data_IF_070812554271
#
_entry.id   IF_070812554271
#
_cell.length_a   1.000
_cell.length_b   1.000
_cell.length_c   1.000
_cell.angle_alpha   90.00
_cell.angle_beta   90.00
_cell.angle_gamma   90.00
#
_symmetry.space_group_name_H-M   'P 1'
#
loop_
_entity.id
_entity.type
_entity.pdbx_description
1 polymer ?
#
# COMPACT_ATOMS: atom_id res chain seq x y z
N UNK A 1 12.38 -4.94 3.01
CA UNK A 1 13.34 -5.06 1.90
C UNK A 1 14.53 -5.27 3.22
N UNK A 2 15.00 -6.39 3.05
CA UNK A 2 16.19 -6.55 3.71
C UNK A 2 17.37 -6.76 2.75
N UNK A 3 18.71 -5.99 3.20
CA UNK A 3 19.43 -5.80 2.50
C UNK A 3 20.26 -6.71 3.20
N UNK A 4 20.68 -7.75 3.17
CA UNK A 4 21.41 -9.02 3.09
C UNK A 4 21.85 -9.99 2.61
N UNK A 5 23.16 -10.00 1.97
CA UNK A 5 23.65 -10.74 1.02
C UNK A 5 23.04 -12.50 1.83
N UNK A 6 22.56 -13.13 0.58
CA UNK A 6 22.51 -14.34 0.74
C UNK A 6 21.09 -14.93 1.00
N UNK A 7 20.31 -15.55 0.38
CA UNK A 7 19.47 -16.70 -0.03
C UNK A 7 18.04 -16.62 0.86
N UNK A 8 17.52 -15.42 0.93
CA UNK A 8 16.01 -15.20 1.37
C UNK A 8 15.29 -15.83 0.42
N UNK A 9 14.63 -17.01 -0.28
CA UNK A 9 13.41 -17.14 -0.61
C UNK A 9 12.30 -16.38 -0.24
N UNK A 10 11.64 -15.70 -1.21
CA UNK A 10 10.84 -14.37 -0.56
C UNK A 10 9.27 -15.51 -1.56
N UNK A 11 8.32 -16.12 -0.72
CA UNK A 11 7.24 -16.70 -1.47
C UNK A 11 5.88 -15.58 -0.76
N UNK A 12 5.50 -15.29 -2.09
CA UNK A 12 4.17 -14.83 -1.94
C UNK A 12 2.86 -15.65 -1.67
N UNK A 13 2.56 -15.43 -1.00
CA UNK A 13 1.33 -16.24 -0.47
C UNK A 13 -0.03 -15.28 -0.75
N UNK A 14 -0.68 -15.99 -1.29
CA UNK A 14 -2.36 -15.21 -1.52
C UNK A 14 -3.37 -16.36 -1.01
N UNK A 15 -4.32 -15.25 0.19
CA UNK A 15 -5.18 -16.21 0.36
C UNK A 15 -6.47 -15.95 -0.44
N UNK A 16 -6.73 -17.39 -0.64
CA UNK A 16 -8.24 -17.82 -1.59
C UNK A 16 -9.23 -17.28 -0.66
N UNK A 17 -10.33 -17.14 -1.82
CA UNK A 17 -11.64 -16.39 -1.37
C UNK A 17 -12.37 -17.22 -0.57
N UNK A 18 -11.78 -18.04 0.32
CA UNK A 18 -12.94 -18.97 0.69
C UNK A 18 -12.08 -19.05 2.28
N UNK A 19 -10.76 -18.25 2.34
CA UNK A 19 -9.95 -18.28 3.51
C UNK A 19 -10.72 -17.38 4.82
N UNK A 20 -11.22 -16.06 4.34
CA UNK A 20 -12.61 -15.03 4.48
C UNK A 20 -13.32 -15.71 5.71
N UNK A 21 -13.30 -16.95 5.74
CA UNK A 21 -14.59 -17.35 6.86
C UNK A 21 -13.95 -18.05 7.77
N UNK A 22 -12.46 -19.14 7.24
CA UNK A 22 -12.06 -19.59 8.36
C UNK A 22 -10.82 -19.46 8.50
N UNK A 23 -10.32 -18.22 9.47
CA UNK A 23 -8.40 -17.99 9.57
C UNK A 23 -7.77 -19.26 9.97
N UNK A 24 -9.15 -20.50 10.76
CA UNK A 24 -7.60 -21.48 11.22
C UNK A 24 -7.68 -22.33 10.43
N UNK A 25 -8.24 -22.74 9.48
CA UNK A 25 -8.25 -23.36 8.05
C UNK A 25 -7.08 -22.85 7.36
N UNK A 26 -7.16 -21.45 7.01
CA UNK A 26 -6.16 -20.63 6.20
C UNK A 26 -4.92 -20.96 6.67
N UNK A 27 -4.41 -20.41 8.16
CA UNK A 27 -3.49 -20.75 8.86
C UNK A 27 -2.48 -22.14 9.25
N UNK A 28 -3.49 -22.91 9.01
CA UNK A 28 -3.01 -25.04 8.54
C UNK A 28 -2.41 -24.60 7.16
N UNK A 29 -3.08 -24.23 6.46
CA UNK A 29 -2.62 -24.46 5.05
C UNK A 29 -1.28 -23.38 4.42
N UNK A 30 -1.34 -22.14 5.34
CA UNK A 30 -0.43 -21.85 5.10
C UNK A 30 0.72 -22.24 6.18
N UNK A 31 0.69 -23.02 6.87
CA UNK A 31 1.77 -23.52 8.15
C UNK A 31 2.75 -24.81 6.75
N UNK A 32 1.80 -25.05 6.15
CA UNK A 32 2.48 -26.24 4.96
C UNK A 32 3.62 -25.50 4.36
N UNK A 33 3.60 -24.65 4.19
CA UNK A 33 4.47 -23.71 3.22
C UNK A 33 5.84 -23.16 3.98
N UNK A 34 5.54 -23.29 5.01
CA UNK A 34 6.75 -22.55 6.39
C UNK A 34 7.28 -23.34 6.90
N UNK A 35 8.34 -23.12 7.80
CA UNK A 35 9.12 -23.42 8.57
C UNK A 35 9.49 -23.23 9.73
N UNK A 36 10.86 -23.58 10.44
CA UNK A 36 10.53 -23.10 12.24
C UNK A 36 11.89 -21.46 11.73
N UNK A 37 12.39 -21.82 10.56
CA UNK A 37 13.57 -20.49 10.06
C UNK A 37 12.65 -19.28 9.49
N UNK A 38 11.27 -19.90 8.51
CA UNK A 38 10.65 -18.58 8.47
C UNK A 38 10.19 -17.33 9.16
N UNK A 39 10.76 -16.03 8.72
CA UNK A 39 9.68 -14.93 9.16
C UNK A 39 8.85 -14.52 8.48
N UNK A 40 7.42 -14.73 8.75
CA UNK A 40 6.16 -14.38 8.22
C UNK A 40 5.71 -12.64 8.42
N UNK A 41 5.51 -12.33 7.18
CA UNK A 41 5.16 -10.46 7.08
C UNK A 41 3.75 -10.54 6.74
N UNK A 42 3.10 -10.26 7.34
CA UNK A 42 1.48 -10.15 7.20
C UNK A 42 0.90 -8.98 6.73
N UNK A 43 0.51 -8.16 5.63
CA UNK A 43 0.09 -7.31 5.06
C UNK A 43 -1.50 -7.54 5.00
N UNK A 44 -2.24 -7.88 5.42
CA UNK A 44 -3.88 -8.22 5.34
C UNK A 44 -4.82 -7.99 6.71
N UNK A 45 -5.62 -6.99 6.19
CA UNK A 45 -6.09 -6.29 7.78
C UNK A 45 -7.68 -7.17 7.83
N UNK A 46 -7.52 -8.67 7.39
CA UNK A 46 -8.57 -9.48 7.32
C UNK A 46 -7.91 -10.59 8.44
N UNK A 47 -6.70 -10.68 8.55
CA UNK A 47 -5.84 -11.38 9.08
C UNK A 47 -5.96 -11.25 10.96
N UNK A 48 -6.01 -11.48 11.94
CA UNK A 48 -5.85 -11.19 13.29
C UNK A 48 -4.81 -12.14 14.26
N UNK A 49 -4.96 -11.91 15.62
CA UNK A 49 -4.32 -12.66 16.58
C UNK A 49 -4.59 -14.26 16.50
N UNK A 50 -5.77 -14.26 16.03
CA UNK A 50 -6.27 -16.00 15.94
C UNK A 50 -5.38 -16.71 14.99
N UNK A 51 -5.41 -16.10 13.64
CA UNK A 51 -4.57 -16.60 12.93
C UNK A 51 -2.64 -16.36 12.75
N UNK A 52 -2.67 -15.66 13.75
CA UNK A 52 -1.32 -15.06 13.78
C UNK A 52 -0.55 -16.57 14.94
N UNK A 53 -1.82 -16.34 15.90
CA UNK A 53 -1.25 -17.42 16.75
C UNK A 53 -0.92 -18.98 16.82
N UNK A 54 -1.72 -19.32 15.48
CA UNK A 54 -1.45 -20.40 15.09
C UNK A 54 -0.38 -20.66 14.03
N UNK A 55 0.21 -19.45 13.30
CA UNK A 55 1.35 -19.68 12.37
C UNK A 55 2.08 -19.39 13.24
N UNK A 56 2.58 -18.80 14.73
CA UNK A 56 3.78 -18.52 15.09
C UNK A 56 3.98 -20.00 16.06
N UNK A 57 3.60 -21.04 16.06
CA UNK A 57 3.21 -22.50 16.42
C UNK A 57 4.50 -22.68 15.54
N UNK A 58 4.52 -22.31 14.02
CA UNK A 58 6.15 -22.87 13.19
C UNK A 58 6.62 -21.74 12.97
N UNK A 59 6.46 -20.40 12.61
CA UNK A 59 7.31 -19.26 12.04
C UNK A 59 8.38 -19.34 13.49
N UNK A 60 9.18 -18.67 12.73
CA UNK A 60 10.54 -17.98 13.79
C UNK A 60 9.76 -16.78 14.54
N UNK A 61 9.33 -15.98 13.51
CA UNK A 61 9.04 -14.76 14.10
C UNK A 61 8.03 -14.03 12.90
N UNK A 62 7.08 -13.32 12.98
CA UNK A 62 5.85 -12.58 12.39
C UNK A 62 5.87 -11.18 13.01
N UNK A 63 6.05 -10.46 11.78
CA UNK A 63 5.87 -8.98 11.38
C UNK A 63 4.59 -8.40 11.11
N UNK A 64 3.65 -8.08 11.55
CA UNK A 64 2.26 -7.36 11.05
C UNK A 64 2.62 -5.98 10.83
N UNK A 65 2.00 -5.49 9.53
CA UNK A 65 1.85 -4.40 8.81
C UNK A 65 0.59 -3.39 9.20
N UNK A 66 0.11 -2.81 9.46
CA UNK A 66 -0.98 -2.17 10.46
C UNK A 66 -0.75 -0.63 9.99
N UNK A 67 -2.00 -0.34 9.77
CA UNK A 67 -1.87 1.78 9.33
C UNK A 67 -2.90 2.75 10.79
N UNK A 68 -4.13 1.56 10.58
CA UNK A 68 -5.05 1.73 11.18
C UNK A 68 -5.50 1.49 12.66
N UNK A 69 -4.37 0.79 13.24
CA UNK A 69 -4.61 0.50 14.78
C UNK A 69 -6.32 -0.15 15.42
N UNK A 70 -6.15 -0.80 14.20
CA UNK A 70 -7.79 -1.75 14.55
C UNK A 70 -7.65 -2.96 14.94
N UNK A 71 -6.75 -3.71 14.43
CA UNK A 71 -6.62 -5.08 14.67
C UNK A 71 -5.84 -5.68 15.78
N UNK A 72 -6.02 -6.70 16.58
CA UNK A 72 -5.69 -6.95 17.86
C UNK A 72 -4.66 -8.21 17.44
N UNK A 73 -3.53 -8.06 17.15
CA UNK A 73 -2.31 -9.31 16.98
C UNK A 73 -1.56 -10.19 17.80
N UNK A 74 -1.13 -11.13 17.83
CA UNK A 74 -0.08 -11.99 18.04
C UNK A 74 1.31 -11.93 17.49
N UNK A 75 1.70 -11.01 17.52
CA UNK A 75 2.65 -10.80 16.55
C UNK A 75 4.38 -10.22 16.95
N UNK A 76 5.00 -10.95 16.67
CA UNK A 76 6.81 -10.18 17.26
C UNK A 76 7.03 -8.99 17.12
N UNK A 77 6.42 -8.27 15.69
CA UNK A 77 6.70 -6.87 15.43
C UNK A 77 5.68 -6.45 14.96
N UNK A 78 5.46 -5.07 15.13
CA UNK A 78 4.55 -4.54 14.47
C UNK A 78 4.42 -3.22 13.65
N UNK A 79 4.26 -3.10 12.26
CA UNK A 79 5.51 -2.17 11.81
C UNK A 79 3.83 -0.85 11.56
N UNK A 80 3.96 -0.03 11.83
CA UNK A 80 2.89 1.50 11.86
C UNK A 80 3.66 2.78 11.07
N UNK A 81 3.71 2.95 9.87
CA UNK A 81 4.36 4.23 9.17
C UNK A 81 3.57 5.32 9.48
N UNK A 82 2.17 5.08 9.77
CA UNK A 82 1.56 6.61 9.93
C UNK A 82 2.31 7.83 10.92
N UNK A 83 2.36 8.60 10.42
CA UNK A 83 2.81 10.34 11.14
C UNK A 83 1.97 10.25 12.41
N UNK A 84 0.89 9.85 12.93
CA UNK A 84 0.31 10.17 13.31
C UNK A 84 0.93 9.38 14.81
N UNK A 85 1.12 8.59 14.65
CA UNK A 85 2.25 7.64 15.82
C UNK A 85 3.64 8.01 15.87
N UNK A 86 3.94 8.91 15.59
CA UNK A 86 5.42 9.33 15.74
C UNK A 86 5.99 9.70 17.48
N UNK A 87 4.68 9.68 17.81
CA UNK A 87 4.97 9.78 19.58
C UNK A 87 4.27 8.48 20.09
N UNK A 88 4.90 7.73 20.44
CA UNK A 88 4.08 6.27 20.75
C UNK A 88 3.43 6.46 21.59
N UNK A 89 3.39 7.67 22.92
CA UNK A 89 2.46 7.56 23.69
C UNK A 89 0.81 7.44 23.23
N UNK A 90 0.30 7.82 22.26
CA UNK A 90 -1.16 7.74 21.12
C UNK A 90 -1.30 6.27 20.55
N UNK A 91 -0.30 5.50 20.85
CA UNK A 91 -0.50 4.29 19.94
C UNK A 91 -1.16 2.77 21.08
N UNK A 92 -1.93 2.70 20.92
CA UNK A 92 -2.99 1.88 21.84
C UNK A 92 -2.43 0.57 21.07
N UNK A 93 -1.57 -0.02 22.42
CA UNK A 93 -0.75 -1.38 22.30
C UNK A 93 -1.90 -2.59 22.36
N UNK A 94 -2.24 -3.34 21.29
CA UNK A 94 -2.98 -4.20 20.96
C UNK A 94 -2.36 -5.34 20.57
N UNK A 95 -1.88 -6.24 21.39
CA UNK A 95 -1.05 -7.48 21.21
C UNK A 95 -1.42 -8.40 22.40
N UNK A 96 -1.14 -9.55 21.75
CA UNK A 96 -1.44 -10.83 22.60
C UNK A 96 -0.58 -11.11 23.58
N UNK A 97 0.79 -11.12 23.18
CA UNK A 97 2.34 -11.39 23.15
C UNK A 97 3.10 -10.11 23.76
N UNK A 98 4.52 -10.24 23.89
CA UNK A 98 4.94 -9.41 23.83
C UNK A 98 5.51 -8.54 22.92
N UNK A 99 5.93 -7.70 22.36
CA UNK A 99 6.27 -7.05 20.87
C UNK A 99 6.75 -6.15 20.68
N UNK A 100 8.01 -6.02 19.79
CA UNK A 100 8.31 -4.19 19.14
C UNK A 100 7.56 -3.93 18.34
N UNK A 101 7.33 -2.76 18.69
CA UNK A 101 6.43 -1.56 18.41
C UNK A 101 7.40 -0.54 17.02
N UNK A 102 7.43 -0.93 15.84
CA UNK A 102 8.21 0.27 14.94
C UNK A 102 7.24 0.92 14.49
N UNK A 103 7.17 2.00 14.92
CA UNK A 103 6.08 3.50 14.90
C UNK A 103 6.81 4.80 13.95
N UNK A 104 5.87 4.86 13.16
CA UNK A 104 5.87 6.31 12.49
C UNK A 104 7.18 6.13 11.50
N UNK A 105 7.18 7.20 10.55
CA UNK A 105 7.40 7.49 9.14
C UNK A 105 8.90 6.98 9.02
N UNK A 106 9.60 6.60 10.19
CA UNK A 106 11.10 6.37 9.82
C UNK A 106 11.08 4.58 9.85
N UNK A 107 10.02 4.06 10.05
CA UNK A 107 9.74 2.61 9.43
C UNK A 107 9.13 2.12 8.14
N UNK A 108 8.58 3.34 7.31
CA UNK A 108 7.77 3.31 6.19
C UNK A 108 8.66 2.63 5.38
N UNK A 109 7.85 1.29 5.01
CA UNK A 109 8.39 0.45 3.79
C UNK A 109 8.43 1.12 2.57
N UNK A 110 9.36 1.59 2.37
CA UNK A 110 9.60 2.93 1.06
C UNK A 110 11.13 2.31 -0.35
N UNK A 111 10.84 1.99 -1.34
CA UNK A 111 11.70 1.73 -1.95
C UNK A 111 12.69 2.63 -2.54
N UNK A 112 14.12 2.67 -1.92
CA UNK A 112 14.81 3.93 -1.83
C UNK A 112 15.82 3.55 -3.53
N UNK A 113 14.79 3.60 -4.72
CA UNK A 113 15.12 4.00 -5.55
C UNK A 113 15.90 5.09 -5.95
N UNK A 114 16.25 5.12 -6.62
CA UNK A 114 17.57 6.73 -6.56
C UNK A 114 16.64 7.76 -7.10
N UNK A 115 15.79 8.87 -6.63
CA UNK A 115 15.02 9.55 -6.99
C UNK A 115 15.63 10.09 -8.18
N UNK A 116 15.26 10.12 -9.73
CA UNK A 116 15.51 10.78 -10.68
C UNK A 116 15.13 12.08 -10.74
N UNK A 117 16.44 12.80 -10.78
CA UNK A 117 16.41 13.96 -10.34
C UNK A 117 15.78 14.94 -12.03
N UNK A 118 15.05 15.58 -11.92
CA UNK A 118 13.77 15.87 -12.51
C UNK A 118 14.19 17.38 -13.02
N UNK A 119 14.10 17.25 -14.55
CA UNK A 119 15.23 18.72 -15.25
C UNK A 119 13.79 19.82 -14.51
N UNK A 120 14.43 20.82 -14.61
CA UNK A 120 13.88 21.97 -14.35
C UNK A 120 12.80 22.02 -15.25
N UNK A 121 11.25 22.42 -15.28
CA UNK A 121 10.05 22.78 -16.13
C UNK A 121 9.78 23.69 -16.21
N UNK A 122 9.34 24.47 -17.32
CA UNK A 122 8.55 25.95 -16.93
C UNK A 122 7.40 26.02 -16.61
N UNK A 123 6.52 24.82 -17.00
CA UNK A 123 4.86 24.08 -16.72
C UNK A 123 5.27 23.46 -14.59
N UNK A 124 4.09 23.57 -13.92
CA UNK A 124 3.80 23.22 -13.18
C UNK A 124 3.25 21.81 -13.45
N UNK A 125 3.31 20.61 -12.73
CA UNK A 125 2.47 19.31 -12.94
C UNK A 125 1.66 19.61 -11.35
N UNK A 126 0.38 18.91 -11.95
CA UNK A 126 -0.85 18.56 -10.90
C UNK A 126 -0.95 17.15 -11.03
N UNK A 127 -0.74 16.68 -10.32
CA UNK A 127 -0.39 14.50 -10.51
C UNK A 127 -1.49 14.36 -9.44
N UNK A 128 -2.72 13.56 -10.17
CA UNK A 128 -3.48 12.92 -9.46
C UNK A 128 -3.54 11.57 -9.52
N UNK A 129 -3.15 10.72 -7.91
CA UNK A 129 -3.37 9.76 -7.83
C UNK A 129 -4.12 8.89 -6.57
N UNK A 130 -5.31 7.52 -6.63
CA UNK A 130 -5.60 7.23 -5.61
C UNK A 130 -5.48 5.98 -5.12
N UNK A 131 -4.47 5.53 -5.39
CA UNK A 131 -3.78 4.49 -5.24
C UNK A 131 -4.40 2.89 -6.04
N UNK A 132 -3.81 1.94 -6.06
CA UNK A 132 -4.36 1.13 -6.74
C UNK A 132 -5.92 0.61 -7.31
N UNK A 133 -6.98 0.80 -6.31
CA UNK A 133 -7.99 0.61 -6.57
C UNK A 133 -8.66 1.61 -6.52
N UNK A 134 -8.53 2.90 -6.26
CA UNK A 134 -9.38 4.10 -6.40
C UNK A 134 -10.10 4.42 -7.65
N UNK A 135 -11.94 4.76 -6.82
CA UNK A 135 -12.50 5.33 -7.87
C UNK A 135 -12.98 6.50 -8.50
N UNK A 136 -12.38 6.57 -10.25
CA UNK A 136 -12.12 7.65 -10.64
C UNK A 136 -13.54 9.01 -10.94
N UNK A 137 -14.09 8.48 -10.50
CA UNK A 137 -15.80 9.08 -10.98
C UNK A 137 -15.13 10.73 -10.45
N UNK A 138 -14.65 10.72 -9.17
CA UNK A 138 -14.16 11.95 -8.13
C UNK A 138 -12.93 12.76 -9.10
N UNK A 139 -12.55 12.19 -9.80
CA UNK A 139 -11.23 13.01 -10.77
C UNK A 139 -12.29 13.02 -11.86
N UNK A 140 -12.82 12.55 -12.38
CA UNK A 140 -13.98 12.94 -13.20
C UNK A 140 -14.67 14.00 -13.14
N UNK A 141 -15.67 14.25 -12.18
CA UNK A 141 -15.39 15.48 -11.92
C UNK A 141 -15.38 16.68 -11.49
N UNK A 142 -14.21 16.42 -10.68
CA UNK A 142 -13.19 17.86 -10.17
C UNK A 142 -12.91 17.95 -11.76
N UNK A 143 -12.13 17.62 -12.76
CA UNK A 143 -11.56 17.82 -13.64
C UNK A 143 -12.44 18.39 -15.00
N UNK A 144 -13.73 17.51 -14.45
CA UNK A 144 -14.58 17.89 -15.87
C UNK A 144 -15.26 19.55 -15.64
N UNK A 145 -15.55 20.19 -13.99
CA UNK A 145 -16.13 20.80 -13.66
C UNK A 145 -14.62 21.93 -13.83
N UNK A 146 -13.23 21.60 -13.55
CA UNK A 146 -12.03 22.62 -13.58
C UNK A 146 -12.17 22.88 -15.05
N UNK A 147 -12.53 22.04 -15.89
CA UNK A 147 -12.41 22.31 -17.37
C UNK A 147 -13.49 23.30 -18.06
N UNK A 148 -14.65 22.86 -17.99
CA UNK A 148 -15.93 23.59 -18.29
C UNK A 148 -15.54 25.51 -17.77
N UNK A 149 -14.98 25.15 -16.56
CA UNK A 149 -15.59 27.02 -15.95
C UNK A 149 -13.93 27.63 -16.23
N UNK A 150 -13.07 27.21 -17.06
CA UNK A 150 -11.84 27.19 -17.27
C UNK A 150 -10.94 27.31 -16.11
N UNK A 151 -11.16 26.89 -14.95
CA UNK A 151 -10.30 26.72 -13.91
C UNK A 151 -8.95 26.13 -14.07
N UNK A 152 -8.51 25.68 -15.06
CA UNK A 152 -7.21 24.86 -14.56
C UNK A 152 -6.23 26.57 -14.93
N UNK A 153 -5.12 26.52 -14.22
CA UNK A 153 -4.22 27.59 -14.58
C UNK A 153 -3.11 27.03 -15.57
N UNK A 154 -3.17 28.42 -16.21
CA UNK A 154 -2.20 28.47 -17.10
C UNK A 154 -0.59 27.85 -17.01
N UNK A 155 0.07 26.89 -17.86
CA UNK A 155 1.23 26.88 -17.62
C UNK A 155 1.44 25.18 -16.87
N UNK A 156 0.16 24.67 -16.48
CA UNK A 156 -0.12 23.36 -15.47
C UNK A 156 -0.73 22.30 -16.55
N UNK A 157 0.41 20.92 -16.73
CA UNK A 157 -0.06 19.88 -16.81
C UNK A 157 -0.79 19.04 -16.15
N UNK A 158 -1.69 18.35 -16.15
CA UNK A 158 -2.42 16.98 -15.55
C UNK A 158 -2.29 15.86 -15.74
N UNK A 159 -1.66 15.20 -14.75
CA UNK A 159 -1.03 13.71 -14.38
C UNK A 159 -1.89 13.17 -13.96
N UNK A 160 -2.46 12.26 -14.08
CA UNK A 160 -3.78 11.34 -13.54
C UNK A 160 -2.89 10.24 -14.24
N UNK A 161 -2.82 9.17 -12.30
CA UNK A 161 -2.12 7.96 -12.32
C UNK A 161 -3.16 7.22 -11.92
N UNK A 162 -3.37 5.98 -12.81
CA UNK A 162 -4.74 5.11 -13.16
C UNK A 162 -4.08 3.83 -12.47
N UNK A 163 -4.53 3.02 -11.19
CA UNK A 163 -3.70 2.00 -10.91
C UNK A 163 -4.76 1.07 -11.27
N UNK A 164 -4.25 -0.10 -11.14
CA UNK A 164 -4.83 -1.40 -12.02
C UNK A 164 -6.02 -1.45 -11.66
N UNK A 165 -6.41 -1.64 -10.43
CA UNK A 165 -7.94 -2.01 -9.56
C UNK A 165 -8.89 -0.54 -10.00
N UNK A 166 -8.31 0.36 -10.39
CA UNK A 166 -9.40 1.58 -10.75
C UNK A 166 -10.29 1.40 -10.91
N UNK A 167 -11.70 1.97 -10.66
CA UNK A 167 -13.01 1.64 -11.34
C UNK A 167 -13.31 2.99 -12.13
N UNK A 168 -14.12 2.58 -13.57
CA UNK A 168 -14.47 4.04 -14.13
C UNK A 168 -13.33 4.58 -14.96
N UNK A 169 -11.89 3.45 -15.61
CA UNK A 169 -11.12 4.30 -16.05
C UNK A 169 -11.68 5.07 -17.43
N UNK A 170 -12.89 4.39 -17.77
CA UNK A 170 -13.20 5.28 -19.19
C UNK A 170 -13.77 6.42 -19.06
N UNK A 171 -14.04 6.90 -18.07
CA UNK A 171 -14.47 8.27 -17.93
C UNK A 171 -13.76 9.33 -17.97
N UNK A 172 -12.09 8.82 -17.03
CA UNK A 172 -10.70 9.71 -17.41
C UNK A 172 -10.27 9.36 -18.87
N UNK A 173 -10.45 8.37 -19.81
CA UNK A 173 -9.68 8.25 -20.85
C UNK A 173 -10.96 9.04 -22.32
N UNK A 174 -11.84 10.00 -21.55
CA UNK A 174 -13.00 10.36 -22.46
C UNK A 174 -12.53 12.11 -22.39
N UNK A 175 -12.42 12.59 -20.95
CA UNK A 175 -11.58 13.69 -20.57
C UNK A 175 -10.03 13.86 -21.27
N UNK A 176 -9.36 13.08 -21.53
CA UNK A 176 -7.92 13.04 -21.95
C UNK A 176 -8.62 13.67 -23.55
N UNK A 177 -9.22 12.61 -24.58
CA UNK A 177 -9.40 12.93 -25.56
C UNK A 177 -9.61 14.11 -25.83
N UNK A 178 -10.64 15.02 -24.75
CA UNK A 178 -11.44 16.33 -24.72
C UNK A 178 -10.27 17.62 -24.45
N UNK A 179 -9.05 17.02 -23.85
CA UNK A 179 -8.34 18.24 -23.30
C UNK A 179 -6.83 17.43 -23.43
N UNK A 180 -5.81 18.24 -24.33
CA UNK A 180 -4.81 17.47 -24.41
C UNK A 180 -3.78 18.31 -22.81
N UNK A 181 -3.99 18.94 -22.29
CA UNK A 181 -3.21 19.30 -20.80
C UNK A 181 -3.19 17.83 -19.76
N UNK A 182 -4.23 17.37 -20.14
CA UNK A 182 -4.88 15.63 -19.31
C UNK A 182 -3.25 14.68 -20.10
N UNK A 183 -2.62 14.09 -19.32
CA UNK A 183 -1.74 13.01 -19.04
C UNK A 183 -2.18 11.83 -18.88
N UNK A 184 -2.50 10.82 -19.08
CA UNK A 184 -2.93 9.82 -18.50
C UNK A 184 -1.88 8.46 -18.05
N UNK A 185 -1.30 7.85 -17.62
CA UNK A 185 -0.44 7.55 -16.62
C UNK A 185 -1.05 6.02 -16.56
N UNK A 186 -1.39 5.08 -17.41
CA UNK A 186 -1.65 3.62 -16.39
C UNK A 186 -0.86 2.36 -16.70
N UNK A 187 -0.81 2.02 -15.65
CA UNK A 187 0.26 0.36 -15.61
C UNK A 187 1.53 0.90 -15.21
N UNK A 188 1.77 1.90 -14.55
CA UNK A 188 3.38 2.33 -14.51
C UNK A 188 3.77 1.09 -13.27
N UNK A 189 5.24 1.02 -13.52
CA UNK A 189 5.73 -0.06 -12.89
C UNK A 189 6.87 1.14 -12.08
N UNK A 190 6.93 2.47 -12.28
CA UNK A 190 7.71 3.28 -10.98
C UNK A 190 6.82 4.84 -10.94
N UNK A 191 6.73 4.77 -10.29
CA UNK A 191 6.27 6.15 -9.69
C UNK A 191 6.86 7.02 -10.44
N UNK A 192 8.19 7.07 -10.06
CA UNK A 192 8.88 8.08 -10.53
C UNK A 192 9.43 8.45 -12.13
N UNK A 193 8.43 7.60 -12.86
CA UNK A 193 7.84 8.32 -14.31
C UNK A 193 6.94 9.48 -14.25
N UNK A 194 7.15 10.26 -13.83
CA UNK A 194 5.61 10.74 -13.56
C UNK A 194 6.42 12.45 -12.96
#
# INVERSE_FOLDING_TARGET
>A
FFYGKKNFEIKNLYLTKDSFQNQSSDAKLFMKNINKNSIVLVDDYRLDHQWEKLVSKKAYKILSIEDQNKVIHYSDYIVNSNPKYIDQSNYIKKNKKKCSYLLGPKFSIINNEKLIKKKKSTKKNLTFYFGGAGNLIFYYKILNYMILNKKIPNRVNINIIVGPLCKNKELIYLLNKKNKLIKIYDNLNNLNEV
#
